data_IF_439563715363
#
_entry.id   IF_439563715363
#
_cell.length_a   1.000
_cell.length_b   1.000
_cell.length_c   1.000
_cell.angle_alpha   90.00
_cell.angle_beta   90.00
_cell.angle_gamma   90.00
#
_symmetry.space_group_name_H-M   'P 1'
#
loop_
_entity.id
_entity.type
_entity.pdbx_description
1 polymer ?
#
# COMPACT_ATOMS: atom_id res chain seq x y z
N UNK A 1 -8.81 28.94 -58.57
CA UNK A 1 -9.19 28.90 -57.34
C UNK A 1 -9.47 26.87 -56.73
N UNK A 2 -8.92 27.44 -55.92
CA UNK A 2 -7.77 27.74 -54.66
C UNK A 2 -7.16 26.46 -54.18
N UNK A 3 -5.99 26.92 -53.38
CA UNK A 3 -5.03 26.59 -52.91
C UNK A 3 -4.92 25.85 -51.41
N UNK A 4 -4.72 24.12 -50.72
CA UNK A 4 -2.82 23.95 -50.79
C UNK A 4 -3.31 23.00 -49.59
N UNK A 5 -2.25 22.27 -49.75
CA UNK A 5 -2.06 20.85 -48.39
C UNK A 5 -0.73 21.96 -47.82
N UNK A 6 -1.10 21.56 -46.43
CA UNK A 6 0.21 21.36 -45.59
C UNK A 6 -0.25 21.25 -43.96
N UNK A 7 0.08 19.72 -43.50
CA UNK A 7 0.07 18.69 -42.34
C UNK A 7 1.18 17.94 -42.46
N UNK A 8 1.69 18.40 -41.18
CA UNK A 8 3.81 17.88 -41.64
C UNK A 8 3.49 16.84 -41.23
N UNK A 9 4.71 15.79 -41.71
CA UNK A 9 4.90 14.90 -41.23
C UNK A 9 6.14 14.89 -40.44
N UNK A 10 6.66 14.56 -38.99
CA UNK A 10 8.43 14.23 -39.55
C UNK A 10 8.18 12.80 -38.36
N UNK A 11 8.64 11.98 -39.55
CA UNK A 11 9.10 10.61 -39.33
C UNK A 11 10.24 10.83 -39.03
N UNK A 12 11.36 9.91 -38.16
CA UNK A 12 12.10 9.66 -38.01
C UNK A 12 12.83 9.31 -36.71
N UNK A 13 13.11 8.66 -35.54
CA UNK A 13 13.91 7.44 -35.90
C UNK A 13 13.22 6.01 -35.27
N UNK A 14 13.29 5.25 -36.23
CA UNK A 14 14.10 3.58 -36.61
C UNK A 14 14.44 2.98 -35.06
N UNK A 15 13.76 1.96 -35.25
CA UNK A 15 13.92 1.11 -35.66
C UNK A 15 12.90 -0.68 -35.14
N UNK A 16 12.17 -1.13 -35.64
CA UNK A 16 12.48 -2.65 -36.08
C UNK A 16 12.45 -3.55 -34.69
N UNK A 17 12.32 -4.89 -34.91
CA UNK A 17 11.19 -5.74 -35.40
C UNK A 17 10.17 -6.51 -34.55
N UNK A 18 9.09 -6.96 -35.11
CA UNK A 18 8.10 -8.07 -35.02
C UNK A 18 8.92 -9.01 -33.45
N UNK A 19 7.80 -9.52 -32.82
CA UNK A 19 7.00 -10.73 -32.75
C UNK A 19 6.26 -10.66 -32.07
N UNK A 20 4.93 -11.17 -31.73
CA UNK A 20 3.66 -11.26 -31.05
C UNK A 20 3.67 -12.55 -30.09
N UNK A 21 3.89 -11.88 -28.40
CA UNK A 21 3.34 -13.09 -27.81
C UNK A 21 2.25 -12.15 -26.60
N UNK A 22 0.78 -13.07 -26.91
CA UNK A 22 -0.15 -12.83 -26.08
C UNK A 22 0.13 -13.26 -24.92
N UNK A 23 1.05 -12.61 -23.70
CA UNK A 23 1.01 -12.35 -22.42
C UNK A 23 0.12 -11.40 -21.76
N UNK A 24 -0.40 -11.83 -20.87
CA UNK A 24 -1.37 -10.55 -19.83
C UNK A 24 -0.51 -9.14 -19.87
N UNK A 25 -0.55 -8.32 -19.77
CA UNK A 25 0.29 -7.50 -19.56
C UNK A 25 0.25 -7.10 -17.80
N UNK A 26 0.83 -8.23 -16.98
CA UNK A 26 1.31 -7.58 -16.03
C UNK A 26 2.41 -6.69 -15.95
N UNK A 27 1.84 -5.23 -15.43
CA UNK A 27 3.12 -4.24 -15.88
C UNK A 27 4.24 -4.82 -15.12
N UNK A 28 5.42 -4.94 -15.76
CA UNK A 28 6.61 -5.33 -15.20
C UNK A 28 7.25 -3.75 -14.47
N UNK A 29 6.97 -3.42 -13.02
CA UNK A 29 7.55 -2.56 -12.23
C UNK A 29 8.84 -2.54 -11.76
N UNK A 30 9.63 -2.11 -13.32
CA UNK A 30 10.68 -1.31 -12.94
C UNK A 30 10.75 -0.51 -12.70
N UNK A 31 10.29 -0.52 -11.13
CA UNK A 31 10.34 0.98 -10.23
C UNK A 31 11.29 0.25 -8.96
N UNK A 32 12.07 1.80 -9.00
CA UNK A 32 13.05 1.74 -7.99
C UNK A 32 11.83 1.06 -6.63
N UNK A 33 12.74 0.40 -5.63
CA UNK A 33 11.80 -0.35 -4.10
C UNK A 33 11.53 0.96 -3.32
N UNK A 34 11.23 2.64 -3.95
CA UNK A 34 10.87 3.41 -2.87
C UNK A 34 9.58 3.93 -3.48
N UNK A 35 8.54 3.18 -3.41
CA UNK A 35 7.09 3.25 -3.47
C UNK A 35 5.98 3.25 -2.35
N UNK A 36 6.45 3.57 -1.21
CA UNK A 36 6.18 3.08 -0.13
C UNK A 36 5.95 4.50 1.56
N UNK A 37 5.53 5.51 0.69
CA UNK A 37 5.78 6.71 1.59
C UNK A 37 3.96 7.38 1.19
N UNK A 38 3.57 6.83 0.90
CA UNK A 38 2.32 7.61 0.37
C UNK A 38 1.36 7.66 1.44
N UNK A 39 1.31 7.53 2.72
CA UNK A 39 0.55 7.41 3.97
C UNK A 39 1.43 8.60 4.89
N UNK A 40 2.65 8.55 4.64
CA UNK A 40 3.44 9.83 5.46
C UNK A 40 3.86 8.55 6.57
N UNK A 41 3.80 7.51 6.71
CA UNK A 41 3.94 6.40 7.71
C UNK A 41 5.42 6.09 7.39
N UNK A 42 6.56 5.86 8.75
CA UNK A 42 7.92 5.31 8.78
C UNK A 42 7.18 4.22 9.38
N UNK A 43 7.93 2.73 8.77
CA UNK A 43 6.89 1.74 9.98
C UNK A 43 8.13 1.32 10.74
N UNK A 44 9.74 1.54 10.81
CA UNK A 44 10.47 1.34 11.23
C UNK A 44 10.55 2.00 12.46
N UNK A 45 10.51 3.09 12.12
CA UNK A 45 10.13 4.25 13.59
C UNK A 45 8.79 4.46 13.99
N UNK A 46 8.00 3.18 14.51
CA UNK A 46 6.46 3.45 14.73
C UNK A 46 6.30 3.54 16.90
N UNK A 47 5.49 4.19 16.98
CA UNK A 47 5.53 4.51 18.22
C UNK A 47 3.98 3.57 18.37
N UNK A 48 4.04 3.23 19.55
CA UNK A 48 2.67 2.84 20.12
C UNK A 48 1.72 3.23 21.26
N UNK A 49 0.54 3.33 21.01
CA UNK A 49 -0.39 4.17 21.94
C UNK A 49 -0.30 3.39 23.54
N UNK A 50 -1.00 4.29 24.69
CA UNK A 50 -1.51 3.00 25.98
C UNK A 50 -2.00 2.09 25.46
N UNK A 51 -3.15 2.41 24.65
CA UNK A 51 -4.39 2.11 24.24
C UNK A 51 -3.73 0.10 23.79
N UNK A 52 -2.56 0.65 22.55
CA UNK A 52 -2.20 -0.71 21.96
C UNK A 52 -1.10 -1.45 23.16
N UNK A 53 -0.13 -0.32 24.03
CA UNK A 53 0.38 -1.15 24.65
C UNK A 53 0.09 -1.85 26.08
N UNK A 54 -1.24 -1.41 26.68
CA UNK A 54 -1.93 -2.22 27.54
C UNK A 54 -1.99 -3.36 27.62
N UNK A 55 -2.39 -4.16 26.12
CA UNK A 55 -2.63 -5.24 26.33
C UNK A 55 -2.03 -6.44 26.22
N UNK A 56 -1.34 -6.75 27.28
CA UNK A 56 -0.32 -7.70 28.01
C UNK A 56 -0.29 -8.91 27.18
N UNK A 57 -1.75 -9.80 26.47
CA UNK A 57 -2.27 -11.03 25.96
C UNK A 57 -1.97 -10.86 24.11
N UNK A 58 -1.40 -9.65 23.69
CA UNK A 58 -1.87 -9.73 22.09
C UNK A 58 -0.58 -9.76 21.17
N UNK A 59 0.12 -11.15 21.03
CA UNK A 59 1.73 -10.81 20.77
C UNK A 59 2.25 -10.63 19.38
N UNK A 60 0.72 -10.09 18.69
CA UNK A 60 1.57 -9.43 17.18
C UNK A 60 1.21 -7.85 17.44
N UNK A 61 0.96 -7.13 18.77
CA UNK A 61 0.29 -5.90 18.60
C UNK A 61 1.82 -5.25 18.39
N UNK A 62 2.89 -5.55 19.03
CA UNK A 62 4.38 -4.95 18.55
C UNK A 62 5.19 -5.64 17.87
N UNK A 63 4.30 -6.22 16.81
CA UNK A 63 5.44 -6.64 15.60
C UNK A 63 5.55 -6.01 14.93
N UNK A 64 6.54 -4.77 14.53
CA UNK A 64 6.65 -3.82 13.16
C UNK A 64 6.65 -4.39 11.96
N UNK A 65 7.27 -6.00 11.81
CA UNK A 65 7.08 -6.95 11.26
C UNK A 65 6.01 -7.66 10.14
N UNK A 66 4.65 -7.64 10.84
CA UNK A 66 3.36 -7.36 10.62
C UNK A 66 2.76 -6.37 10.20
N UNK A 67 2.92 -5.25 10.99
CA UNK A 67 2.69 -4.04 10.43
C UNK A 67 3.22 -3.72 8.87
N UNK A 68 4.14 -4.05 8.94
CA UNK A 68 5.02 -3.70 7.53
C UNK A 68 3.98 -5.15 6.34
N UNK A 69 4.13 -6.01 7.05
CA UNK A 69 2.87 -7.06 5.82
C UNK A 69 1.85 -6.43 5.50
N UNK A 70 0.92 -5.83 6.32
CA UNK A 70 -0.29 -5.32 6.69
C UNK A 70 -0.36 -4.02 5.56
N UNK A 71 0.48 -3.31 5.76
CA UNK A 71 0.87 -1.64 5.08
C UNK A 71 1.51 -2.01 3.75
N UNK A 72 1.93 -3.32 3.33
CA UNK A 72 2.23 -3.62 2.30
C UNK A 72 1.39 -4.54 1.31
N UNK A 73 0.38 -5.20 1.93
CA UNK A 73 -0.40 -6.38 1.51
C UNK A 73 -1.91 -5.07 1.17
N UNK A 74 -2.29 -4.14 1.53
CA UNK A 74 -3.40 -3.12 0.85
C UNK A 74 -3.20 -1.94 1.06
N UNK A 75 -3.92 -1.12 -0.04
CA UNK A 75 -3.56 0.52 0.44
C UNK A 75 -4.98 0.79 1.42
N UNK A 76 -4.38 1.62 2.88
CA UNK A 76 -4.89 2.03 3.69
C UNK A 76 -6.41 3.18 3.24
N UNK A 77 -8.08 3.19 3.30
CA UNK A 77 -8.78 4.11 3.93
C UNK A 77 -8.55 4.74 4.76
N UNK A 78 -9.39 6.63 4.48
CA UNK A 78 -9.24 7.36 5.86
C UNK A 78 -9.82 6.70 6.87
N UNK A 79 -9.82 6.78 8.31
CA UNK A 79 -10.23 5.96 8.78
C UNK A 79 -11.65 6.16 9.18
N UNK A 80 -12.75 5.53 9.42
CA UNK A 80 -14.23 5.36 9.42
C UNK A 80 -14.15 6.35 10.65
N UNK A 81 -14.07 6.28 11.60
CA UNK A 81 -14.38 7.24 12.74
C UNK A 81 -13.83 8.74 12.37
N UNK A 82 -13.73 9.40 11.24
CA UNK A 82 -13.53 10.62 10.79
C UNK A 82 -11.87 11.19 11.41
N UNK A 83 -10.53 10.89 12.22
CA UNK A 83 -10.02 11.02 11.97
C UNK A 83 -8.82 11.62 11.41
N UNK A 84 -7.63 11.72 11.08
CA UNK A 84 -6.63 12.08 10.50
C UNK A 84 -5.96 10.67 9.76
N UNK A 85 -5.84 9.75 10.84
CA UNK A 85 -5.49 8.50 10.33
C UNK A 85 -5.82 7.23 9.54
N UNK A 86 -4.89 6.48 8.66
CA UNK A 86 -5.15 5.31 7.96
C UNK A 86 -5.52 4.44 8.68
N UNK A 87 -6.50 3.66 8.31
CA UNK A 87 -7.20 2.33 8.30
C UNK A 87 -6.97 1.25 7.36
N UNK A 88 -6.90 -0.04 7.97
CA UNK A 88 -6.24 -1.19 7.18
C UNK A 88 -6.92 -2.29 7.57
N UNK A 89 -7.69 -2.70 6.83
CA UNK A 89 -8.46 -3.92 6.87
C UNK A 89 -7.70 -5.14 6.18
N UNK A 90 -7.10 -5.89 6.41
CA UNK A 90 -6.72 -7.18 5.89
C UNK A 90 -6.76 -8.45 6.35
N UNK A 91 -7.24 -9.72 5.49
CA UNK A 91 -7.67 -10.86 5.85
C UNK A 91 -6.19 -11.60 6.06
N UNK A 92 -6.23 -12.42 7.31
CA UNK A 92 -4.75 -13.30 7.62
C UNK A 92 -5.34 -14.29 8.51
N UNK A 93 -4.32 -14.88 9.16
CA UNK A 93 -4.35 -16.16 10.17
C UNK A 93 -3.34 -15.44 11.53
N UNK A 94 -4.41 -16.16 12.81
CA UNK A 94 -3.73 -15.85 14.09
C UNK A 94 -3.80 -16.77 14.49
N UNK A 95 -2.62 -17.35 15.27
CA UNK A 95 -2.75 -18.77 15.76
C UNK A 95 -3.62 -19.82 15.28
N UNK A 96 -3.40 -20.27 14.04
CA UNK A 96 -4.44 -21.46 13.38
C UNK A 96 -5.72 -21.00 13.32
N UNK A 97 -6.69 -19.63 13.38
CA UNK A 97 -7.78 -18.94 13.24
C UNK A 97 -7.63 -17.87 11.96
N UNK A 98 -8.52 -18.06 11.41
CA UNK A 98 -8.76 -17.09 10.17
C UNK A 98 -8.93 -16.10 10.40
N UNK A 99 -9.18 -15.05 9.90
CA UNK A 99 -9.71 -13.77 10.52
C UNK A 99 -9.30 -12.56 9.83
N UNK A 100 -9.51 -11.18 10.80
CA UNK A 100 -8.99 -9.89 9.78
C UNK A 100 -8.25 -9.31 10.85
N UNK A 101 -6.63 -8.51 10.63
CA UNK A 101 -5.87 -7.56 11.09
C UNK A 101 -6.88 -6.16 10.58
N UNK A 102 -7.12 -5.72 11.85
CA UNK A 102 -7.39 -4.01 11.92
C UNK A 102 -6.29 -2.87 12.66
N UNK A 103 -5.84 -2.32 11.63
CA UNK A 103 -4.86 -1.34 11.99
C UNK A 103 -5.10 0.20 11.70
N UNK A 104 -5.01 0.82 12.46
CA UNK A 104 -4.89 1.92 12.85
C UNK A 104 -3.76 3.42 12.71
N UNK A 105 -3.03 3.70 11.86
CA UNK A 105 -1.94 4.49 12.45
C UNK A 105 -2.01 6.04 11.87
N UNK A 106 -1.92 7.09 13.16
CA UNK A 106 -1.94 8.21 12.68
C UNK A 106 -0.27 8.67 12.26
N UNK A 107 -0.39 8.70 11.11
CA UNK A 107 1.02 9.79 10.37
C UNK A 107 1.62 11.23 10.71
N UNK A 108 0.83 11.92 11.27
CA UNK A 108 1.35 13.57 11.98
C UNK A 108 2.72 13.02 13.31
N UNK A 109 1.32 11.91 14.36
CA UNK A 109 2.70 11.48 15.13
C UNK A 109 3.46 9.75 15.17
N UNK A 110 3.38 9.43 13.57
CA UNK A 110 3.46 8.27 13.71
C UNK A 110 3.33 6.72 14.53
N UNK A 111 2.41 7.18 15.13
CA UNK A 111 1.78 6.26 16.01
C UNK A 111 0.35 5.30 16.08
N UNK A 112 0.88 4.03 15.94
CA UNK A 112 -0.11 2.62 16.14
C UNK A 112 -1.31 3.32 17.15
N UNK A 113 -2.28 3.68 16.79
CA UNK A 113 -3.71 3.81 17.64
C UNK A 113 -4.33 2.66 18.01
N UNK A 114 -4.68 1.72 17.21
CA UNK A 114 -5.59 1.15 17.05
C UNK A 114 -4.35 -0.68 16.29
N UNK A 115 -4.78 -2.22 17.06
CA UNK A 115 -3.92 -3.23 15.87
C UNK A 115 -4.35 -4.20 17.01
N UNK A 116 -5.47 -4.90 15.84
CA UNK A 116 -6.45 -5.83 16.23
C UNK A 116 -6.71 -7.12 15.51
N UNK A 117 -6.50 -8.37 15.85
CA UNK A 117 -6.95 -9.27 15.28
C UNK A 117 -8.67 -9.68 15.50
N UNK A 118 -9.28 -9.83 14.71
CA UNK A 118 -10.86 -10.18 14.46
C UNK A 118 -10.90 -11.73 14.31
N UNK A 119 -11.03 -12.80 15.08
CA UNK A 119 -11.52 -14.63 14.39
C UNK A 119 -12.58 -14.15 13.85
N UNK A 120 -12.64 -14.49 12.53
CA UNK A 120 -13.96 -15.43 12.02
C UNK A 120 -14.92 -16.24 12.88
#
# INVERSE_FOLDING_TARGET
MQAAAASRNIAEVVANENVEVAAIDIPEVVGDVEEFNRCGIDVDDLSFSETVSGHINRPYQESKLLIKEIINLDEPIPDPQGTNAWHWEVYGTFNGSEGVYELIIDPETNTVWYFVYKSN
#
